data_IF_771828476398
#
_entry.id   IF_771828476398
#
_cell.length_a   1.000
_cell.length_b   1.000
_cell.length_c   1.000
_cell.angle_alpha   90.00
_cell.angle_beta   90.00
_cell.angle_gamma   90.00
#
_symmetry.space_group_name_H-M   'P 1'
#
loop_
_entity.id
_entity.type
_entity.pdbx_description
1 polymer ?
#
# COMPACT_ATOMS: atom_id res chain seq x y z
N UNK A 1 -39.96 -26.56 -1.90
CA UNK A 1 -38.91 -25.11 -2.48
C UNK A 1 -38.51 -24.43 -1.68
N UNK A 2 -36.82 -24.61 -1.94
CA UNK A 2 -36.10 -23.16 -1.88
C UNK A 2 -36.32 -22.10 -2.24
N UNK A 3 -36.97 -21.07 -2.28
CA UNK A 3 -37.07 -19.75 -2.30
C UNK A 3 -35.71 -18.81 -2.65
N UNK A 4 -34.98 -18.16 -3.49
CA UNK A 4 -33.76 -17.10 -3.28
C UNK A 4 -34.20 -16.26 -2.07
N UNK A 5 -35.52 -16.52 -1.32
CA UNK A 5 -35.72 -15.32 -0.40
C UNK A 5 -35.55 -15.87 1.03
N UNK A 6 -35.97 -18.18 0.86
CA UNK A 6 -35.83 -18.60 2.57
C UNK A 6 -33.94 -18.83 2.76
N UNK A 7 -33.14 -18.56 1.22
CA UNK A 7 -31.65 -18.65 1.54
C UNK A 7 -31.54 -17.15 2.06
N UNK A 8 -31.84 -15.99 1.16
CA UNK A 8 -31.49 -14.67 1.94
C UNK A 8 -31.69 -14.63 3.42
N UNK A 9 -33.16 -15.16 3.97
CA UNK A 9 -33.40 -14.71 5.16
C UNK A 9 -32.78 -15.82 5.87
N UNK A 10 -32.13 -16.82 6.04
CA UNK A 10 -31.53 -17.98 6.74
C UNK A 10 -30.24 -17.32 6.46
N UNK A 11 -29.63 -16.71 5.42
CA UNK A 11 -27.82 -15.67 5.08
C UNK A 11 -28.21 -14.69 6.50
N UNK A 12 -29.36 -13.98 6.22
CA UNK A 12 -29.30 -12.67 6.66
C UNK A 12 -29.12 -13.08 8.81
N UNK A 13 -30.34 -13.81 8.78
CA UNK A 13 -30.12 -14.61 10.32
C UNK A 13 -29.35 -14.75 11.05
N UNK A 14 -28.50 -15.62 10.17
CA UNK A 14 -26.67 -16.39 10.58
C UNK A 14 -25.86 -14.89 10.67
N UNK A 15 -26.10 -13.75 9.45
CA UNK A 15 -25.15 -12.69 9.78
C UNK A 15 -25.84 -11.92 10.89
N UNK A 16 -26.88 -11.66 11.56
CA UNK A 16 -27.71 -11.29 12.56
C UNK A 16 -27.10 -11.00 14.21
N UNK A 17 -27.02 -12.73 14.52
CA UNK A 17 -26.19 -12.85 15.33
C UNK A 17 -24.25 -12.83 15.06
N UNK A 18 -23.91 -11.70 16.35
CA UNK A 18 -22.43 -10.94 15.91
C UNK A 18 -21.56 -12.58 15.45
N UNK A 19 -20.79 -12.70 14.36
CA UNK A 19 -20.22 -13.32 13.71
C UNK A 19 -18.67 -13.30 14.18
N UNK A 20 -18.54 -12.82 15.40
CA UNK A 20 -16.95 -12.95 15.34
C UNK A 20 -16.61 -14.25 15.88
N UNK A 21 -16.26 -14.81 14.53
CA UNK A 21 -16.41 -16.33 13.99
C UNK A 21 -14.49 -16.73 14.13
N UNK A 22 -13.88 -15.01 14.29
CA UNK A 22 -12.08 -14.66 14.50
C UNK A 22 -11.76 -15.89 15.27
N UNK A 23 -12.14 -16.06 16.78
CA UNK A 23 -11.88 -17.41 17.21
C UNK A 23 -11.79 -18.35 16.96
N UNK A 24 -13.03 -18.67 16.12
CA UNK A 24 -13.02 -20.25 15.76
C UNK A 24 -12.41 -20.39 14.20
N UNK A 25 -11.87 -19.20 13.56
CA UNK A 25 -10.90 -19.11 12.30
C UNK A 25 -9.74 -19.46 13.15
N UNK A 26 -9.33 -19.25 14.08
CA UNK A 26 -7.72 -18.85 14.64
C UNK A 26 -7.55 -20.17 14.88
N UNK A 27 -8.62 -21.19 15.89
CA UNK A 27 -8.69 -22.19 16.62
C UNK A 27 -8.51 -22.60 15.68
N UNK A 28 -9.36 -22.87 14.71
CA UNK A 28 -9.35 -24.50 13.51
C UNK A 28 -8.04 -24.06 12.59
N UNK A 29 -7.55 -23.07 12.54
CA UNK A 29 -5.98 -22.84 11.76
C UNK A 29 -6.65 -22.28 10.07
N UNK A 30 -7.70 -22.06 10.20
CA UNK A 30 -8.89 -22.03 8.56
C UNK A 30 -8.47 -20.47 8.08
N UNK A 31 -7.99 -19.96 8.42
CA UNK A 31 -6.87 -18.35 7.84
C UNK A 31 -6.07 -18.69 6.79
N UNK A 32 -5.42 -20.41 6.90
CA UNK A 32 -4.46 -20.50 5.43
C UNK A 32 -5.53 -20.98 4.32
N UNK A 33 -7.04 -21.42 4.51
CA UNK A 33 -7.94 -21.74 3.40
C UNK A 33 -8.43 -20.64 3.14
N UNK A 34 -8.00 -19.03 3.84
CA UNK A 34 -8.40 -17.44 3.30
C UNK A 34 -7.84 -17.50 2.35
N UNK A 35 -5.95 -17.63 2.58
CA UNK A 35 -5.03 -17.06 1.74
C UNK A 35 -5.28 -18.32 -0.04
N UNK A 36 -5.66 -19.29 0.32
CA UNK A 36 -6.23 -20.09 -0.92
C UNK A 36 -7.06 -20.02 -1.96
N UNK A 37 -8.11 -18.95 -1.26
CA UNK A 37 -9.04 -18.35 -2.68
C UNK A 37 -8.62 -17.90 -3.28
N UNK A 38 -8.36 -17.86 -4.85
CA UNK A 38 -7.61 -16.95 -6.04
C UNK A 38 -8.77 -15.98 -6.44
N UNK A 39 -10.01 -16.48 -6.17
CA UNK A 39 -11.63 -16.23 -6.35
C UNK A 39 -11.87 -15.06 -5.46
N UNK A 40 -11.78 -15.74 -4.32
CA UNK A 40 -11.81 -14.37 -3.44
C UNK A 40 -11.17 -13.40 -3.15
N UNK A 41 -11.49 -12.77 -4.33
CA UNK A 41 -10.33 -11.74 -5.06
C UNK A 41 -11.08 -10.61 -3.67
N UNK A 42 -9.82 -10.55 -3.00
CA UNK A 42 -10.40 -9.41 -1.73
C UNK A 42 -10.88 -8.45 -1.89
N UNK A 43 -11.89 -8.18 -1.02
CA UNK A 43 -12.89 -6.84 -0.97
C UNK A 43 -11.89 -6.40 -0.21
N UNK A 44 -11.46 -5.34 -1.32
CA UNK A 44 -10.69 -4.22 -0.21
C UNK A 44 -11.18 -3.66 0.85
N UNK A 45 -11.36 -3.93 2.06
CA UNK A 45 -12.17 -3.59 2.92
C UNK A 45 -11.60 -3.72 4.47
N UNK A 46 -11.53 -2.81 4.95
CA UNK A 46 -11.12 -2.61 6.69
C UNK A 46 -11.90 -3.56 7.12
N UNK A 47 -13.22 -3.84 6.97
CA UNK A 47 -14.02 -5.15 7.42
C UNK A 47 -13.49 -6.53 7.10
N UNK A 48 -12.88 -6.42 6.08
CA UNK A 48 -12.36 -7.80 5.70
C UNK A 48 -12.20 -8.90 6.88
N UNK A 49 -12.44 -10.18 6.23
CA UNK A 49 -12.44 -11.20 7.93
C UNK A 49 -11.19 -11.23 7.97
N UNK A 50 -9.88 -11.06 7.13
CA UNK A 50 -8.56 -11.08 6.80
C UNK A 50 -8.04 -10.18 7.62
N UNK A 51 -8.40 -8.68 7.82
CA UNK A 51 -8.10 -7.74 8.80
C UNK A 51 -8.50 -8.13 9.56
N UNK A 52 -9.49 -8.73 9.98
CA UNK A 52 -9.89 -8.68 11.81
C UNK A 52 -8.74 -10.04 12.51
N UNK A 53 -8.59 -11.03 11.18
CA UNK A 53 -8.10 -12.29 12.12
C UNK A 53 -6.53 -11.80 12.38
N UNK A 54 -6.02 -11.14 11.14
CA UNK A 54 -4.79 -10.39 11.80
C UNK A 54 -4.42 -9.24 12.84
N UNK A 55 -5.18 -8.80 12.91
CA UNK A 55 -5.27 -8.01 14.44
C UNK A 55 -5.42 -8.75 15.63
N UNK A 56 -6.41 -9.74 15.47
CA UNK A 56 -6.47 -10.38 16.49
C UNK A 56 -5.37 -11.88 16.63
N UNK A 57 -4.59 -11.98 15.54
CA UNK A 57 -3.26 -12.61 15.92
C UNK A 57 -2.56 -11.61 16.37
N UNK A 58 -2.36 -11.22 15.89
CA UNK A 58 -1.31 -9.72 16.55
C UNK A 58 -1.26 -10.04 18.39
N UNK A 59 -2.59 -9.63 18.72
CA UNK A 59 -3.08 -9.49 19.61
C UNK A 59 -2.04 -10.44 20.94
N UNK A 60 -1.71 -11.56 20.02
CA UNK A 60 -1.57 -13.56 20.52
C UNK A 60 0.57 -13.38 20.63
N UNK A 61 0.66 -12.68 19.67
CA UNK A 61 2.35 -12.47 19.34
C UNK A 61 3.33 -11.46 20.58
N UNK A 62 4.27 -12.35 20.83
CA UNK A 62 4.88 -11.29 22.42
C UNK A 62 5.42 -9.75 21.62
N UNK A 63 5.31 -9.07 22.24
CA UNK A 63 5.34 -7.18 22.41
C UNK A 63 6.84 -7.41 21.08
N UNK A 64 7.88 -7.72 21.74
CA UNK A 64 9.40 -8.06 20.73
C UNK A 64 9.00 -8.35 19.36
N UNK A 65 8.30 -9.05 19.05
CA UNK A 65 8.40 -9.85 17.55
C UNK A 65 7.09 -8.91 16.69
N UNK A 66 6.16 -7.68 17.87
CA UNK A 66 5.05 -6.98 16.82
C UNK A 66 6.19 -5.89 16.30
N UNK A 67 5.71 -5.10 15.10
CA UNK A 67 5.86 -4.34 14.82
C UNK A 67 4.96 -3.35 14.65
N UNK A 68 5.11 -2.26 16.34
CA UNK A 68 4.14 -1.62 17.05
C UNK A 68 5.07 -0.46 16.49
N UNK A 69 4.20 1.07 15.61
CA UNK A 69 4.48 2.35 15.32
C UNK A 69 3.99 2.88 16.51
N UNK A 70 4.74 3.83 16.56
CA UNK A 70 3.97 5.15 17.78
C UNK A 70 2.72 5.84 17.06
N UNK A 71 1.82 6.51 17.84
CA UNK A 71 0.79 6.63 17.32
C UNK A 71 0.86 8.26 16.67
N UNK A 72 2.09 8.89 16.60
CA UNK A 72 2.26 9.95 16.74
C UNK A 72 2.92 9.86 14.73
N UNK A 73 3.35 8.83 14.85
CA UNK A 73 4.00 8.45 13.69
C UNK A 73 2.94 7.95 12.55
N UNK A 74 2.22 7.10 12.85
CA UNK A 74 1.21 6.69 11.99
C UNK A 74 0.11 8.20 11.35
N UNK A 75 0.07 9.18 12.84
CA UNK A 75 -0.74 10.16 12.04
C UNK A 75 0.18 11.33 11.70
N UNK A 76 1.44 11.02 11.59
CA UNK A 76 2.56 12.09 10.20
C UNK A 76 2.53 11.33 9.01
N UNK A 77 1.88 10.04 9.19
CA UNK A 77 1.86 9.46 7.90
C UNK A 77 0.71 9.30 7.04
N UNK A 78 -0.36 9.20 7.36
CA UNK A 78 -2.02 10.28 7.54
C UNK A 78 -1.70 11.45 6.95
N UNK A 79 -0.60 12.27 7.64
CA UNK A 79 -1.30 14.16 6.88
C UNK A 79 -0.47 13.72 6.24
N UNK A 80 1.03 13.50 5.95
CA UNK A 80 1.91 13.24 4.92
C UNK A 80 1.01 13.05 3.02
N UNK A 81 0.26 11.76 3.41
CA UNK A 81 -0.71 10.82 2.36
C UNK A 81 -1.98 12.23 1.94
N UNK A 82 -2.77 12.65 3.17
CA UNK A 82 -3.54 13.45 2.70
C UNK A 82 -3.10 15.14 1.89
N UNK A 83 -1.13 15.61 2.76
CA UNK A 83 -0.83 16.64 2.29
C UNK A 83 -0.56 16.45 0.39
N UNK A 84 0.00 15.07 0.09
CA UNK A 84 -0.04 14.98 -1.29
C UNK A 84 -0.82 15.00 -2.20
N UNK A 85 -2.06 14.13 -1.51
CA UNK A 85 -3.69 14.29 -2.20
C UNK A 85 -3.90 15.84 -2.64
N UNK A 86 -4.00 16.82 -1.91
CA UNK A 86 -4.16 17.93 -1.93
C UNK A 86 -3.41 18.76 -2.81
N UNK A 87 -1.76 18.32 -2.52
CA UNK A 87 -0.83 19.19 -3.67
C UNK A 87 -1.41 18.76 -5.10
N UNK A 88 -1.22 17.35 -5.48
CA UNK A 88 -1.60 16.95 -6.85
C UNK A 88 -3.12 17.28 -7.28
N UNK A 89 -4.38 17.84 -6.23
CA UNK A 89 -5.46 17.99 -6.56
C UNK A 89 -5.15 19.82 -7.15
N UNK A 90 -4.31 20.48 -6.00
CA UNK A 90 -4.00 21.61 -6.78
C UNK A 90 -3.19 21.95 -7.92
N UNK A 91 -2.34 21.31 -8.41
CA UNK A 91 -1.81 21.16 -9.29
C UNK A 91 -2.42 20.92 -10.65
N UNK A 92 -3.72 19.65 -10.56
CA UNK A 92 -4.27 19.29 -11.56
C UNK A 92 -5.38 20.51 -12.16
N UNK A 93 -5.68 20.93 -11.80
CA UNK A 93 -7.38 22.38 -11.73
C UNK A 93 -6.64 22.69 -12.47
N UNK A 94 -7.03 22.94 -14.02
CA UNK A 94 -7.01 24.07 -14.70
C UNK A 94 -7.09 25.22 -14.71
N UNK A 95 -6.39 25.94 -14.68
CA UNK A 95 -6.88 27.63 -15.34
C UNK A 95 -7.96 28.25 -16.00
N UNK A 96 -7.79 26.97 -16.46
CA UNK A 96 -9.16 27.36 -18.03
C UNK A 96 -10.30 27.62 -17.49
N UNK A 97 -10.83 27.74 -16.81
CA UNK A 97 -11.77 28.41 -15.79
C UNK A 97 -12.68 29.90 -16.42
N UNK A 98 -11.33 30.49 -16.40
CA UNK A 98 -11.47 31.93 -17.25
C UNK A 98 -11.90 32.14 -18.49
N UNK A 99 -12.50 31.15 -19.84
CA UNK A 99 -13.02 31.50 -21.08
C UNK A 99 -13.98 30.65 -20.80
N UNK A 100 -14.83 30.07 -19.94
CA UNK A 100 -16.17 28.92 -20.25
C UNK A 100 -17.06 29.93 -19.72
N UNK A 101 -17.59 31.29 -20.22
CA UNK A 101 -18.84 31.85 -20.10
C UNK A 101 -19.87 30.99 -20.59
N UNK A 102 -20.64 30.46 -19.22
CA UNK A 102 -21.80 29.54 -19.09
C UNK A 102 -22.29 28.84 -19.68
N UNK A 103 -22.46 27.59 -18.97
CA UNK A 103 -23.27 26.56 -18.83
C UNK A 103 -23.63 26.16 -17.55
N UNK A 104 -24.52 26.85 -16.92
CA UNK A 104 -25.51 26.58 -15.61
C UNK A 104 -25.74 25.28 -15.39
N UNK A 105 -25.52 23.92 -16.10
CA UNK A 105 -26.00 22.76 -16.38
C UNK A 105 -25.25 21.61 -16.35
N UNK A 106 -24.21 21.76 -15.63
CA UNK A 106 -23.43 20.65 -15.06
C UNK A 106 -23.00 20.85 -13.97
N UNK A 107 -23.84 19.68 -13.60
CA UNK A 107 -23.69 19.37 -11.61
C UNK A 107 -22.55 18.87 -11.70
N UNK A 108 -21.44 18.85 -10.37
CA UNK A 108 -20.97 18.59 -9.39
C UNK A 108 -20.35 17.25 -10.31
N UNK A 109 -19.02 16.55 -10.23
CA UNK A 109 -18.58 15.78 -10.47
C UNK A 109 -18.67 14.64 -9.71
N UNK A 110 -19.08 13.76 -10.36
CA UNK A 110 -19.54 12.61 -9.26
C UNK A 110 -17.94 12.15 -8.59
N UNK A 111 -18.06 12.25 -7.06
CA UNK A 111 -16.99 11.47 -6.51
C UNK A 111 -16.83 9.89 -7.36
N UNK A 112 -16.14 9.69 -8.13
CA UNK A 112 -15.56 8.19 -8.71
C UNK A 112 -16.04 7.49 -7.41
N UNK A 113 -16.61 7.11 -6.83
CA UNK A 113 -17.21 5.29 -6.74
C UNK A 113 -16.86 4.54 -7.59
N UNK A 114 -16.14 4.45 -7.86
CA UNK A 114 -15.45 3.40 -8.54
C UNK A 114 -15.59 2.24 -8.11
N UNK A 115 -16.56 1.41 -8.59
CA UNK A 115 -17.53 0.07 -8.37
C UNK A 115 -15.68 -0.79 -8.71
N UNK A 116 -15.30 -0.67 -7.15
CA UNK A 116 -14.24 -1.69 -6.96
C UNK A 116 -13.87 -2.91 -7.46
N UNK A 117 -13.80 -3.33 -8.57
CA UNK A 117 -13.35 -4.70 -9.42
C UNK A 117 -12.55 -5.27 -8.60
N UNK A 118 -12.80 -6.25 -8.36
CA UNK A 118 -12.03 -7.63 -6.99
C UNK A 118 -10.75 -7.42 -8.24
N UNK A 119 -9.32 -6.90 -7.31
CA UNK A 119 -8.06 -6.81 -7.54
C UNK A 119 -7.98 -8.10 -8.44
N UNK A 120 -7.03 -8.79 -9.59
CA UNK A 120 -6.23 -9.64 -9.75
C UNK A 120 -4.70 -9.84 -9.08
N UNK A 121 -4.54 -10.54 -8.26
CA UNK A 121 -3.15 -10.67 -7.51
C UNK A 121 -2.02 -10.22 -8.77
N UNK A 122 -1.51 -9.06 -8.14
CA UNK A 122 -0.68 -8.50 -9.62
C UNK A 122 0.67 -9.36 -9.13
N UNK A 123 1.24 -10.63 -9.64
CA UNK A 123 1.92 -11.56 -9.48
C UNK A 123 3.22 -10.62 -11.15
N UNK A 124 4.17 -10.09 -10.15
CA UNK A 124 4.62 -9.18 -11.11
C UNK A 124 6.17 -10.59 -11.54
N UNK A 125 5.85 -10.23 -12.98
CA UNK A 125 7.15 -10.72 -13.60
C UNK A 125 8.43 -10.90 -12.62
N UNK A 126 9.14 -11.98 -11.86
CA UNK A 126 10.45 -11.50 -11.30
C UNK A 126 11.38 -11.80 -12.71
N UNK A 127 12.10 -10.97 -12.73
CA UNK A 127 13.04 -10.19 -13.62
C UNK A 127 14.03 -11.15 -13.46
N UNK A 128 14.89 -11.74 -14.40
CA UNK A 128 15.68 -13.00 -14.32
C UNK A 128 16.95 -12.30 -13.57
N UNK A 129 17.36 -11.25 -13.42
CA UNK A 129 18.37 -10.52 -13.10
C UNK A 129 18.17 -10.80 -11.21
N UNK A 130 18.20 -11.58 -10.71
CA UNK A 130 18.68 -12.16 -9.42
C UNK A 130 19.84 -11.84 -8.55
N UNK A 131 20.55 -10.54 -8.90
CA UNK A 131 21.72 -10.35 -8.26
C UNK A 131 21.21 -10.19 -6.78
N UNK A 132 21.89 -11.70 -5.98
CA UNK A 132 21.46 -11.63 -4.45
C UNK A 132 21.52 -10.36 -3.72
N UNK A 133 20.59 -9.83 -3.65
CA UNK A 133 20.95 -8.07 -2.79
C UNK A 133 21.27 -8.81 -1.13
N UNK A 134 22.22 -9.36 -0.34
CA UNK A 134 22.04 -9.10 1.17
C UNK A 134 21.44 -8.16 1.61
N UNK A 135 20.45 -8.17 2.01
CA UNK A 135 19.26 -7.27 2.53
C UNK A 135 20.13 -7.00 4.43
N UNK A 136 20.84 -6.00 4.23
CA UNK A 136 21.65 -5.83 5.82
C UNK A 136 20.35 -4.73 6.05
N UNK A 137 19.72 -5.30 7.00
CA UNK A 137 18.92 -4.23 7.42
C UNK A 137 19.79 -3.63 8.71
N UNK A 138 20.81 -4.04 9.05
CA UNK A 138 21.20 -2.76 9.47
C UNK A 138 21.94 -1.72 9.00
N UNK A 139 21.96 -1.35 8.12
CA UNK A 139 21.81 -0.22 7.69
C UNK A 139 20.35 1.06 8.18
N UNK A 140 20.43 1.23 9.16
CA UNK A 140 19.43 2.52 9.41
C UNK A 140 20.46 3.77 9.43
N UNK A 141 21.85 3.36 8.89
CA UNK A 141 22.77 4.43 9.56
C UNK A 141 22.63 5.14 8.04
N UNK A 142 22.21 4.78 6.76
CA UNK A 142 22.55 5.67 5.49
C UNK A 142 21.57 6.31 5.09
N UNK A 143 20.23 6.28 6.02
CA UNK A 143 19.27 7.69 5.69
C UNK A 143 19.55 8.43 6.79
N UNK A 144 20.01 8.37 7.74
CA UNK A 144 21.50 9.63 8.36
C UNK A 144 22.14 9.99 7.81
N UNK A 145 23.02 9.97 7.07
CA UNK A 145 24.70 10.41 6.34
C UNK A 145 24.46 11.00 4.86
N UNK A 146 23.07 11.35 4.46
CA UNK A 146 22.52 11.92 3.20
C UNK A 146 22.50 13.45 3.41
N UNK A 147 22.39 13.77 4.66
CA UNK A 147 22.60 15.57 5.01
C UNK A 147 23.62 16.30 6.13
N UNK A 148 24.52 15.30 6.38
CA UNK A 148 25.73 16.37 7.21
C UNK A 148 26.49 16.41 6.10
N UNK A 149 26.57 17.88 5.29
CA UNK A 149 27.58 18.92 4.95
C UNK A 149 26.41 20.20 5.31
N UNK A 150 27.00 20.81 6.42
CA UNK A 150 27.75 22.27 6.79
C UNK A 150 26.78 23.31 5.67
N UNK A 151 25.69 23.99 6.30
CA UNK A 151 25.27 25.10 6.85
C UNK A 151 24.27 25.47 7.77
N UNK A 152 24.52 26.18 8.61
CA UNK A 152 23.40 26.09 9.66
C UNK A 152 23.27 27.49 9.57
N UNK A 153 21.87 27.90 9.26
CA UNK A 153 21.47 28.74 8.80
C UNK A 153 20.82 29.78 10.37
N UNK A 154 20.87 31.04 10.05
CA UNK A 154 21.20 31.99 10.98
C UNK A 154 19.82 31.85 11.48
N UNK A 155 19.84 32.08 13.06
CA UNK A 155 18.63 32.29 13.95
C UNK A 155 17.56 33.50 13.41
N UNK A 156 17.19 33.46 12.23
CA UNK A 156 15.55 34.34 12.56
C UNK A 156 14.59 33.59 12.88
N UNK A 157 14.30 34.10 13.86
CA UNK A 157 12.80 33.89 14.40
C UNK A 157 11.41 34.54 14.21
N UNK A 158 11.29 33.90 12.54
CA UNK A 158 10.60 35.00 11.24
C UNK A 158 9.79 32.85 11.78
N UNK A 159 8.79 33.20 12.41
CA UNK A 159 7.67 32.42 12.41
C UNK A 159 7.57 31.57 10.93
N UNK A 160 7.99 30.54 11.14
CA UNK A 160 8.01 29.19 10.41
C UNK A 160 6.46 29.45 9.99
N UNK A 161 5.97 29.47 8.73
CA UNK A 161 4.92 29.42 7.92
C UNK A 161 4.98 27.94 7.49
N UNK A 162 3.59 26.97 8.34
CA UNK A 162 4.08 25.65 8.65
C UNK A 162 2.96 25.11 7.24
N UNK A 163 4.10 24.92 6.59
CA UNK A 163 3.04 24.77 5.27
C UNK A 163 2.53 23.30 5.28
N UNK A 164 1.22 22.92 4.95
CA UNK A 164 0.36 21.95 5.27
C UNK A 164 -0.80 21.84 4.11
N UNK A 165 -1.85 21.19 4.21
CA UNK A 165 -3.21 21.31 3.40
C UNK A 165 -3.37 22.15 3.24
N UNK A 166 -4.32 22.92 4.48
CA UNK A 166 -4.67 24.01 4.54
C UNK A 166 -4.15 25.24 3.40
N UNK A 167 -2.67 25.08 4.27
CA UNK A 167 -1.85 25.98 3.80
C UNK A 167 -1.54 26.45 1.82
N UNK A 168 -1.41 24.97 1.19
CA UNK A 168 -1.33 24.87 -0.17
C UNK A 168 -2.99 24.92 -0.94
N UNK A 169 -4.15 24.87 -0.39
CA UNK A 169 -5.04 25.39 -0.41
C UNK A 169 -5.11 27.26 -1.08
N UNK A 170 -4.84 27.48 0.06
CA UNK A 170 -4.96 29.26 -0.01
C UNK A 170 -4.01 29.56 -0.65
N UNK A 171 -3.14 28.88 -1.20
CA UNK A 171 -1.61 29.05 -2.02
C UNK A 171 -1.62 28.31 -3.47
N UNK A 172 -2.58 28.37 -3.55
CA UNK A 172 -2.82 27.67 -4.99
C UNK A 172 -1.74 28.09 -6.48
N UNK A 173 -1.67 29.52 -6.46
CA UNK A 173 -1.23 30.12 -7.23
C UNK A 173 0.41 30.12 -7.62
N UNK A 174 0.71 29.61 -6.12
CA UNK A 174 2.08 29.76 -5.81
C UNK A 174 2.44 28.28 -5.96
N UNK A 175 1.53 27.05 -5.59
CA UNK A 175 1.89 26.27 -5.16
C UNK A 175 1.94 25.49 -7.04
N UNK A 176 1.09 25.71 -8.36
CA UNK A 176 1.26 25.35 -9.18
C UNK A 176 2.11 25.57 -9.97
N UNK A 177 2.63 27.20 -9.97
CA UNK A 177 3.81 27.60 -10.15
C UNK A 177 5.13 26.79 -10.00
N UNK A 178 5.53 26.48 -8.79
CA UNK A 178 6.37 26.00 -8.03
C UNK A 178 6.27 24.84 -8.49
N UNK A 179 5.09 23.56 -8.09
CA UNK A 179 5.23 21.89 -8.30
C UNK A 179 4.63 21.72 -9.28
N UNK A 180 4.33 22.25 -10.31
CA UNK A 180 3.38 22.00 -11.73
C UNK A 180 4.67 21.48 -12.43
N UNK A 181 5.87 21.73 -12.31
CA UNK A 181 6.78 21.09 -13.15
C UNK A 181 7.36 19.75 -12.61
N UNK A 182 7.05 19.33 -11.48
CA UNK A 182 7.20 18.46 -10.32
C UNK A 182 6.44 17.37 -10.16
N UNK A 183 5.13 17.79 -10.61
CA UNK A 183 4.13 16.86 -10.16
C UNK A 183 4.14 15.35 -10.72
N UNK A 184 4.21 15.27 -12.54
CA UNK A 184 4.49 13.94 -13.00
C UNK A 184 5.57 13.46 -12.95
N UNK A 185 6.77 13.67 -12.31
CA UNK A 185 7.55 13.21 -11.11
C UNK A 185 6.78 12.56 -10.08
N UNK A 186 6.20 13.23 -9.29
CA UNK A 186 5.87 13.12 -7.62
C UNK A 186 4.79 11.82 -7.95
N UNK A 187 3.98 11.73 -9.09
CA UNK A 187 2.80 10.86 -9.30
C UNK A 187 3.39 9.33 -9.44
N UNK A 188 4.35 9.26 -10.03
CA UNK A 188 4.68 7.64 -9.76
C UNK A 188 5.87 6.96 -8.64
N UNK A 189 6.01 8.10 -7.70
CA UNK A 189 6.94 8.21 -6.40
C UNK A 189 5.60 7.79 -5.59
N UNK A 190 4.38 7.88 -5.84
CA UNK A 190 3.35 7.90 -4.74
C UNK A 190 2.43 6.63 -5.34
N UNK A 191 2.28 6.48 -6.29
CA UNK A 191 1.57 5.44 -6.98
C UNK A 191 2.70 3.98 -6.79
N UNK A 192 3.99 3.79 -7.09
CA UNK A 192 4.79 3.06 -6.57
C UNK A 192 4.28 2.47 -5.23
N UNK A 193 4.03 3.15 -4.08
CA UNK A 193 3.83 3.17 -2.94
C UNK A 193 2.29 2.90 -2.48
N UNK A 194 1.61 3.64 -3.13
CA UNK A 194 0.26 3.36 -2.77
C UNK A 194 -0.22 2.65 -3.42
N UNK A 195 -0.13 2.21 -4.51
CA UNK A 195 -0.80 0.98 -5.53
C UNK A 195 -0.27 -0.28 -5.89
N UNK A 196 1.30 -0.45 -5.51
CA UNK A 196 1.94 -1.96 -5.99
C UNK A 196 1.92 -1.93 -4.50
N UNK A 197 2.33 -1.66 -3.26
CA UNK A 197 2.51 -1.87 -1.40
C UNK A 197 1.11 -2.44 -1.33
N UNK A 198 1.01 -3.48 -1.46
CA UNK A 198 0.12 -4.71 -0.93
C UNK A 198 0.23 -5.23 0.02
N UNK A 199 -1.09 -5.13 0.90
CA UNK A 199 -1.28 -5.97 2.47
C UNK A 199 -2.59 -6.46 2.16
N UNK A 200 -2.21 -7.89 1.45
CA UNK A 200 -3.14 -9.13 1.83
C UNK A 200 -4.57 -7.90 1.01
N UNK A 201 -4.56 -7.39 -0.58
CA UNK A 201 -5.58 -7.01 -1.14
C UNK A 201 -5.66 -5.38 -0.84
N UNK A 202 -5.20 -5.09 0.60
CA UNK A 202 -5.59 -3.42 0.77
C UNK A 202 -4.34 -2.98 0.42
N UNK A 203 -4.58 -1.78 -0.33
CA UNK A 203 -3.26 -0.93 -0.98
C UNK A 203 -3.36 -0.05 0.23
N UNK A 204 -2.25 0.37 0.07
CA UNK A 204 -1.60 1.80 1.00
C UNK A 204 -2.90 3.16 0.41
N UNK A 205 -3.26 3.02 -0.78
CA UNK A 205 -3.91 4.34 -1.10
C UNK A 205 -5.66 4.00 -0.86
N UNK A 206 -5.84 2.59 -0.58
CA UNK A 206 -7.03 2.29 -0.21
C UNK A 206 -7.18 2.40 1.27
N UNK A 207 -6.19 2.48 1.77
CA UNK A 207 -6.18 3.06 3.44
C UNK A 207 -6.32 4.40 3.56
N UNK A 208 -5.51 5.51 3.09
CA UNK A 208 -4.94 6.15 3.12
C UNK A 208 -6.00 7.47 2.39
N UNK A 209 -6.18 6.99 1.25
CA UNK A 209 -7.09 8.04 0.68
C UNK A 209 -8.69 8.23 0.66
N UNK A 210 -9.03 9.75 0.87
CA UNK A 210 -10.37 9.92 0.80
C UNK A 210 -10.68 9.99 2.12
N UNK A 211 -10.31 9.86 3.01
CA UNK A 211 -10.79 9.33 4.61
C UNK A 211 -10.26 10.91 5.45
N UNK A 212 -11.28 10.43 6.31
CA UNK A 212 -11.03 11.52 7.95
C UNK A 212 -9.72 11.28 8.29
N UNK A 213 -9.17 11.53 9.37
CA UNK A 213 -7.81 11.77 9.76
C UNK A 213 -7.66 10.62 10.86
N UNK A 214 -8.86 10.64 11.17
CA UNK A 214 -8.52 9.16 12.53
C UNK A 214 -9.44 7.97 11.41
N UNK A 215 -9.95 8.36 10.92
CA UNK A 215 -10.36 6.72 10.03
C UNK A 215 -9.09 5.86 9.28
N UNK A 216 -7.98 7.36 8.78
CA UNK A 216 -6.63 7.04 7.83
C UNK A 216 -5.59 6.33 9.11
N UNK A 217 -5.91 6.64 10.26
CA UNK A 217 -5.15 5.92 11.22
C UNK A 217 -5.46 5.01 11.40
N UNK A 218 -6.83 4.84 11.72
CA UNK A 218 -7.31 3.06 11.96
C UNK A 218 -7.15 2.73 10.86
N UNK A 219 -7.04 2.46 9.33
CA UNK A 219 -6.98 2.11 7.96
C UNK A 219 -5.71 1.81 8.10
N UNK A 220 -4.53 2.29 8.50
CA UNK A 220 -2.96 1.93 8.58
C UNK A 220 -2.92 1.31 9.82
N UNK A 221 -4.01 0.86 11.02
CA UNK A 221 -3.40 0.06 11.20
C UNK A 221 -3.81 -1.66 10.74
N UNK A 222 -4.56 -1.18 10.09
CA UNK A 222 -5.30 -2.86 9.98
C UNK A 222 -4.44 -3.07 8.70
N UNK A 223 -3.63 -1.66 7.71
CA UNK A 223 -2.85 -2.29 6.97
C UNK A 223 -1.75 -2.58 7.36
N UNK A 224 -0.76 -2.23 8.61
CA UNK A 224 0.13 -2.76 9.07
C UNK A 224 -0.14 -4.07 9.71
N UNK A 225 -1.33 -4.36 10.28
CA UNK A 225 -1.52 -5.76 10.72
C UNK A 225 -1.44 -7.07 9.61
N UNK A 226 -1.90 -6.64 8.66
CA UNK A 226 -2.14 -7.51 7.55
C UNK A 226 -0.93 -7.68 6.89
N UNK A 227 0.07 -6.60 6.75
CA UNK A 227 1.59 -6.68 6.20
C UNK A 227 2.51 -7.59 7.37
N UNK A 228 2.15 -7.74 8.56
CA UNK A 228 2.84 -8.51 10.12
C UNK A 228 2.17 -9.64 9.53
N UNK A 229 1.18 -10.18 9.19
CA UNK A 229 0.47 -11.73 9.76
C UNK A 229 0.72 -11.91 8.38
N UNK A 230 0.36 -11.32 7.55
CA UNK A 230 0.09 -12.10 5.52
C UNK A 230 1.20 -11.67 5.15
N UNK A 231 1.82 -10.44 5.55
CA UNK A 231 2.78 -9.93 4.37
C UNK A 231 4.27 -10.45 4.62
N UNK A 232 5.48 -9.43 4.47
CA UNK A 232 6.68 -9.15 4.21
C UNK A 232 7.84 -9.28 5.60
N UNK A 233 6.78 -9.32 6.81
CA UNK A 233 7.49 -8.85 7.64
C UNK A 233 7.85 -9.89 8.76
N UNK A 234 7.89 -11.23 8.41
CA UNK A 234 7.99 -11.97 9.16
C UNK A 234 9.51 -11.89 9.47
N UNK A 235 9.99 -12.92 10.46
CA UNK A 235 11.25 -13.19 11.17
C UNK A 235 12.03 -12.92 10.55
N UNK A 236 13.79 -12.05 10.13
CA UNK A 236 14.70 -12.53 9.20
C UNK A 236 15.41 -13.74 9.99
N UNK A 237 15.07 -14.73 10.79
CA UNK A 237 15.91 -15.42 11.31
C UNK A 237 15.09 -16.93 10.68
N UNK A 238 13.95 -16.70 9.56
CA UNK A 238 13.68 -17.74 8.78
C UNK A 238 14.77 -17.98 7.65
N UNK A 239 15.63 -19.18 7.97
CA UNK A 239 16.00 -19.39 6.64
C UNK A 239 16.07 -19.22 5.00
N UNK A 240 16.88 -18.14 4.35
CA UNK A 240 15.95 -18.13 2.88
C UNK A 240 15.83 -19.56 2.37
N UNK A 241 14.53 -19.49 1.79
CA UNK A 241 14.81 -20.67 1.50
C UNK A 241 15.09 -20.60 -0.05
N UNK A 242 15.82 -21.69 -0.82
CA UNK A 242 16.67 -21.09 -2.34
C UNK A 242 15.50 -21.19 -3.66
N UNK A 243 15.41 -19.60 -4.07
CA UNK A 243 15.02 -19.48 -5.22
C UNK A 243 12.98 -19.19 -4.88
N UNK A 244 12.69 -18.65 -5.75
CA UNK A 244 11.18 -19.10 -5.80
C UNK A 244 10.28 -20.26 -5.97
N UNK A 245 9.95 -20.91 -5.17
CA UNK A 245 9.41 -22.18 -5.67
C UNK A 245 8.67 -22.12 -7.05
N UNK A 246 9.04 -22.38 -8.21
CA UNK A 246 8.11 -21.90 -9.75
C UNK A 246 7.65 -23.83 -9.20
N UNK A 247 7.54 -24.44 -8.85
CA UNK A 247 6.17 -25.80 -8.75
C UNK A 247 5.14 -24.46 -8.32
N UNK A 248 5.57 -24.12 -7.26
CA UNK A 248 3.86 -23.26 -6.54
C UNK A 248 3.48 -21.80 -7.41
N UNK A 249 4.69 -21.38 -8.09
CA UNK A 249 4.18 -20.94 -9.62
C UNK A 249 3.40 -21.31 -10.87
N UNK A 250 3.57 -22.71 -10.85
CA UNK A 250 2.91 -22.96 -11.85
C UNK A 250 1.53 -23.64 -11.79
N UNK A 251 1.78 -23.88 -10.67
CA UNK A 251 0.67 -24.03 -9.68
C UNK A 251 -0.41 -23.61 -9.58
N UNK A 252 -0.31 -22.12 -9.35
CA UNK A 252 -1.12 -20.70 -9.75
C UNK A 252 -1.11 -20.25 -10.47
N UNK A 253 -0.47 -20.40 -11.45
CA UNK A 253 -0.47 -19.95 -12.51
C UNK A 253 -2.06 -20.55 -13.59
N UNK A 254 -2.18 -21.43 -13.19
CA UNK A 254 -3.78 -22.56 -13.57
C UNK A 254 -5.18 -21.75 -14.46
N UNK A 255 -4.96 -20.69 -15.33
CA UNK A 255 -5.68 -20.11 -15.56
C UNK A 255 -5.77 -20.56 -17.00
N UNK A 256 -4.57 -20.81 -17.74
CA UNK A 256 -4.26 -21.24 -18.92
C UNK A 256 -5.15 -22.57 -19.18
N UNK A 257 -5.92 -23.23 -20.28
CA UNK A 257 -6.70 -24.23 -20.17
C UNK A 257 -5.81 -24.92 -20.54
N UNK A 258 -5.48 -26.26 -19.35
CA UNK A 258 -5.13 -27.28 -19.41
C UNK A 258 -5.26 -28.33 -20.15
N UNK A 259 -6.30 -28.44 -20.76
CA UNK A 259 -7.03 -29.38 -22.27
C UNK A 259 -5.54 -29.44 -23.46
N UNK A 260 -4.94 -29.05 -23.27
CA UNK A 260 -4.35 -28.93 -24.80
C UNK A 260 -2.74 -29.80 -24.01
N UNK A 261 -2.40 -29.94 -23.23
CA UNK A 261 -1.51 -30.70 -22.68
C UNK A 261 -1.57 -31.94 -21.70
N UNK A 262 -1.58 -32.93 -21.73
CA UNK A 262 -1.71 -34.01 -20.94
C UNK A 262 -0.81 -33.92 -20.45
N UNK A 263 0.69 -33.94 -20.52
CA UNK A 263 1.94 -33.67 -19.73
C UNK A 263 1.69 -32.71 -18.42
N UNK A 264 1.44 -31.32 -19.55
CA UNK A 264 1.03 -30.16 -18.11
C UNK A 264 0.47 -31.02 -17.05
N UNK A 265 -0.61 -31.17 -17.55
CA UNK A 265 -1.81 -31.56 -16.36
C UNK A 265 -1.63 -32.56 -15.60
N UNK A 266 -0.79 -33.75 -15.50
CA UNK A 266 -0.50 -34.79 -14.81
C UNK A 266 1.13 -34.50 -13.95
N UNK A 267 1.53 -33.28 -14.94
CA UNK A 267 2.55 -32.58 -13.73
C UNK A 267 1.81 -31.34 -12.55
N UNK A 268 1.27 -30.73 -13.38
CA UNK A 268 0.48 -29.78 -12.16
C UNK A 268 -0.66 -30.71 -11.18
N UNK A 269 -1.63 -31.94 -11.56
CA UNK A 269 -1.74 -32.61 -10.91
C UNK A 269 -0.93 -33.38 -9.54
N UNK A 270 0.37 -33.46 -9.97
CA UNK A 270 1.42 -33.82 -9.03
C UNK A 270 1.87 -33.08 -8.33
N UNK A 271 2.25 -31.24 -8.54
CA UNK A 271 2.66 -30.45 -8.04
C UNK A 271 1.35 -30.27 -7.20
N UNK A 272 0.08 -30.30 -7.51
CA UNK A 272 -1.23 -29.81 -6.89
C UNK A 272 -1.22 -30.96 -5.40
N UNK A 273 -0.84 -32.00 -5.21
CA UNK A 273 -0.74 -33.06 -4.55
C UNK A 273 0.31 -33.17 -3.15
N UNK A 274 1.63 -32.41 -3.34
CA UNK A 274 2.55 -31.98 -3.34
C UNK A 274 2.05 -30.56 -2.23
N UNK A 275 0.95 -29.69 -2.74
CA UNK A 275 0.54 -28.54 -1.97
C UNK A 275 0.33 -28.80 -0.53
N UNK A 276 0.93 -27.66 0.15
CA UNK A 276 0.07 -28.08 1.73
C UNK A 276 0.34 -26.21 2.04
N UNK A 277 -0.52 -25.80 2.97
CA UNK A 277 -1.34 -24.82 3.39
C UNK A 277 0.16 -23.57 3.82
N UNK A 278 0.98 -25.10 4.30
CA UNK A 278 2.22 -23.96 4.60
C UNK A 278 3.66 -24.08 3.65
N UNK A 279 3.33 -24.81 2.54
CA UNK A 279 4.38 -24.37 1.72
C UNK A 279 3.68 -22.85 0.54
N UNK A 280 2.89 -23.03 0.67
CA UNK A 280 1.97 -21.70 -0.06
C UNK A 280 1.69 -20.32 0.87
N UNK A 281 1.38 -20.17 1.82
CA UNK A 281 2.03 -19.66 3.13
C UNK A 281 3.31 -18.96 3.07
N UNK A 282 4.22 -20.17 2.64
CA UNK A 282 5.78 -19.89 2.78
C UNK A 282 5.97 -18.96 1.44
N UNK A 283 5.43 -19.75 0.28
CA UNK A 283 5.64 -18.86 -0.79
C UNK A 283 4.99 -17.27 -1.16
N UNK A 284 3.69 -17.12 -0.29
CA UNK A 284 3.10 -15.79 -0.61
C UNK A 284 3.80 -15.11 0.18
N UNK A 285 4.55 -15.34 1.77
CA UNK A 285 5.83 -14.48 2.24
C UNK A 285 6.20 -14.06 1.45
N UNK A 286 7.44 -15.06 0.86
CA UNK A 286 8.33 -14.88 0.08
C UNK A 286 7.72 -13.72 -1.56
N UNK A 287 7.24 -13.84 -2.20
CA UNK A 287 6.31 -12.91 -2.96
C UNK A 287 5.61 -11.79 -2.42
N UNK A 288 5.75 -11.45 -1.62
CA UNK A 288 5.08 -10.25 -0.83
C UNK A 288 7.12 -9.58 -0.01
N UNK A 289 7.91 -10.38 0.19
CA UNK A 289 9.09 -9.84 0.63
C UNK A 289 9.92 -9.26 -0.79
N UNK A 290 9.75 -9.95 -1.88
CA UNK A 290 10.28 -9.46 -3.40
C UNK A 290 9.44 -8.18 -3.71
N UNK A 291 7.58 -8.26 -3.68
CA UNK A 291 7.02 -6.89 -4.06
C UNK A 291 7.73 -5.52 -2.91
N UNK A 292 7.69 -6.16 -1.84
CA UNK A 292 8.10 -4.97 -1.30
C UNK A 292 9.97 -4.42 -1.24
N UNK A 293 10.73 -4.91 -1.45
CA UNK A 293 12.15 -4.86 -2.10
C UNK A 293 12.23 -4.27 -3.33
N UNK A 294 11.63 -4.32 -3.65
CA UNK A 294 10.93 -3.99 -5.62
C UNK A 294 10.66 -3.04 -5.70
N UNK A 295 9.26 -2.12 -4.42
CA UNK A 295 8.68 -1.33 -4.47
C UNK A 295 9.44 -0.14 -3.80
N UNK A 296 10.18 -0.58 -2.16
CA UNK A 296 11.48 0.37 -2.54
C UNK A 296 12.63 0.67 -3.20
N UNK A 297 12.87 0.42 -4.00
CA UNK A 297 13.79 0.55 -4.97
C UNK A 297 13.21 1.93 -5.79
N UNK A 298 12.18 1.12 -6.41
CA UNK A 298 11.43 1.80 -7.23
C UNK A 298 10.92 3.18 -6.77
N UNK A 299 10.76 3.33 -5.51
CA UNK A 299 10.46 4.41 -4.90
C UNK A 299 11.69 5.63 -4.61
N UNK A 300 12.45 4.37 -3.91
CA UNK A 300 13.98 5.46 -4.27
C UNK A 300 14.74 6.27 -5.34
N UNK A 301 14.24 5.46 -6.35
CA UNK A 301 14.99 5.66 -7.32
C UNK A 301 13.94 6.71 -7.53
N UNK A 302 12.55 7.32 -7.88
CA UNK A 302 11.74 8.00 -8.18
C UNK A 302 11.69 8.94 -7.09
N UNK A 303 12.03 9.26 -5.81
CA UNK A 303 12.65 10.21 -4.35
C UNK A 303 13.77 10.84 -5.04
N UNK A 304 14.91 10.40 -5.57
CA UNK A 304 16.27 10.34 -6.14
C UNK A 304 16.07 11.62 -7.10
N UNK A 305 15.20 11.39 -8.35
CA UNK A 305 15.06 12.04 -9.19
C UNK A 305 13.92 13.13 -8.82
N UNK A 306 13.27 13.11 -8.31
CA UNK A 306 12.73 14.10 -7.09
C UNK A 306 13.74 15.27 -6.60
N UNK A 307 14.13 14.60 -5.66
CA UNK A 307 15.37 15.62 -4.80
C UNK A 307 16.16 16.69 -5.65
N UNK A 308 16.61 15.40 -7.05
CA UNK A 308 17.51 16.46 -7.84
C UNK A 308 16.75 17.44 -8.48
N UNK A 309 15.59 17.46 -8.86
CA UNK A 309 14.78 18.22 -9.57
C UNK A 309 14.11 19.47 -8.37
N UNK A 310 13.86 19.15 -7.22
CA UNK A 310 13.69 20.23 -6.50
C UNK A 310 15.06 20.91 -5.99
N UNK A 311 16.60 20.26 -6.05
CA UNK A 311 17.30 21.04 -5.13
C UNK A 311 17.55 22.95 -5.88
N UNK A 312 17.34 23.27 -7.33
CA UNK A 312 17.02 24.39 -7.59
C UNK A 312 16.37 25.20 -7.40
N UNK A 313 15.51 24.43 -6.93
CA UNK A 313 13.76 25.58 -6.45
C UNK A 313 13.97 26.00 -4.80
N UNK A 314 14.34 25.04 -4.25
CA UNK A 314 14.69 25.15 -2.72
C UNK A 314 15.64 26.25 -2.45
N UNK A 315 16.00 26.90 -3.00
CA UNK A 315 17.16 28.05 -2.80
C UNK A 315 16.50 29.37 -3.14
N UNK A 316 15.49 29.30 -3.57
CA UNK A 316 14.73 30.35 -3.58
C UNK A 316 13.57 30.96 -2.74
N UNK A 317 12.91 31.91 -3.27
CA UNK A 317 11.78 32.16 -1.97
C UNK A 317 10.55 31.03 -1.73
N UNK A 318 10.06 30.32 -2.31
CA UNK A 318 9.25 28.69 -2.70
C UNK A 318 10.21 27.92 -2.08
N UNK A 319 11.06 27.98 -1.40
CA UNK A 319 12.15 27.14 -0.60
C UNK A 319 11.30 26.26 0.51
N UNK A 320 10.56 27.03 1.09
CA UNK A 320 9.60 26.36 2.01
C UNK A 320 8.98 25.35 1.66
N UNK A 321 8.32 25.52 0.51
CA UNK A 321 7.18 24.24 -0.08
C UNK A 321 7.95 22.99 -0.70
N UNK A 322 9.02 23.32 -0.83
CA UNK A 322 9.98 22.24 -1.33
C UNK A 322 10.33 21.44 -0.06
N UNK A 323 11.12 22.37 0.91
CA UNK A 323 11.00 21.84 2.53
C UNK A 323 10.08 20.28 3.12
N UNK A 324 9.21 21.16 2.59
CA UNK A 324 7.84 20.54 3.21
C UNK A 324 7.45 19.52 2.75
N UNK A 325 7.36 19.30 1.34
CA UNK A 325 7.59 18.02 0.69
C UNK A 325 8.35 17.27 0.61
N UNK A 326 9.75 17.49 1.01
CA UNK A 326 10.64 16.47 1.17
C UNK A 326 10.63 16.01 2.68
N UNK A 327 10.00 16.88 3.52
CA UNK A 327 9.49 16.55 4.71
C UNK A 327 8.41 15.64 4.94
N UNK A 328 7.43 15.20 4.54
CA UNK A 328 6.40 14.98 4.09
C UNK A 328 6.76 13.59 3.25
N UNK A 329 7.81 13.16 2.21
CA UNK A 329 8.04 12.52 1.66
C UNK A 329 9.26 11.21 2.49
N UNK A 330 9.49 11.80 3.81
CA UNK A 330 10.09 11.07 5.02
C UNK A 330 9.58 9.94 5.57
N UNK A 331 7.92 10.77 5.91
CA UNK A 331 8.05 10.03 6.50
C UNK A 331 7.13 8.35 6.51
#
# INVERSE_FOLDING_TARGET
KYTFGDWASKGLSLSATWADNTTNYLQARCYKVMICDPKDATIPDLAALRTAVAMELLKQVAPGDRLVLEEDRIRRVAEAWHFFEVLIGVCDRDDSACDAQQCSSCRVPPMLESKRSARQPVVGKPSSESSDVHVDVAAEEDTHRLVSAGSRPPRSDSRRCVVNAVWLEEHMGIVRSTMGPHVDQLRPALDVVGCQFNASGLTLDDALGGRSQDDACEALRCFLANIQVWGSLGSLREPRPPGVDWETELFLAKGSNPCDRPELAAKLSRIAAQQTPDRLSDYHRQLSRAGVAHVRREFRQHLEGLRRSLEPTALGDDGQLCAALLGHLRE
#
